data_IF_709896448632
#
_entry.id   IF_709896448632
#
_cell.length_a   1.000
_cell.length_b   1.000
_cell.length_c   1.000
_cell.angle_alpha   90.00
_cell.angle_beta   90.00
_cell.angle_gamma   90.00
#
_symmetry.space_group_name_H-M   'P 1'
#
loop_
_entity.id
_entity.type
_entity.pdbx_description
1 polymer ?
#
# COMPACT_ATOMS: atom_id res chain seq x y z
N UNK A 1 -20.33 -14.82 -5.03
CA UNK A 1 -19.97 -13.43 -4.32
C UNK A 1 -18.37 -13.53 -4.78
N UNK A 2 -18.09 -12.67 -5.43
CA UNK A 2 -16.97 -12.30 -6.31
C UNK A 2 -15.74 -12.56 -4.85
N UNK A 3 -14.36 -13.03 -5.70
CA UNK A 3 -13.18 -12.87 -4.76
C UNK A 3 -12.67 -12.01 -3.99
N UNK A 4 -13.03 -11.00 -4.74
CA UNK A 4 -12.31 -9.71 -3.65
C UNK A 4 -13.37 -9.53 -2.21
N UNK A 5 -14.70 -9.50 -2.82
CA UNK A 5 -16.28 -9.58 -1.33
C UNK A 5 -15.83 -10.36 -0.31
N UNK A 6 -14.94 -11.37 -0.69
CA UNK A 6 -14.62 -12.63 0.54
C UNK A 6 -13.35 -12.04 1.42
N UNK A 7 -12.50 -11.59 0.46
CA UNK A 7 -11.39 -11.23 1.04
C UNK A 7 -11.70 -9.79 1.48
N UNK A 8 -12.65 -8.81 1.38
CA UNK A 8 -12.98 -7.88 2.19
C UNK A 8 -13.80 -8.29 3.48
N UNK A 9 -14.51 -9.27 3.89
CA UNK A 9 -15.15 -9.61 4.54
C UNK A 9 -14.43 -10.42 5.49
N UNK A 10 -13.46 -11.39 5.06
CA UNK A 10 -12.56 -11.94 6.42
C UNK A 10 -11.26 -10.71 6.86
N UNK A 11 -10.78 -9.43 6.04
CA UNK A 11 -10.28 -8.21 6.76
C UNK A 11 -11.00 -7.71 7.37
N UNK A 12 -12.29 -7.33 7.14
CA UNK A 12 -13.28 -6.96 8.32
C UNK A 12 -13.46 -7.38 9.64
N UNK A 13 -12.98 -8.68 9.12
CA UNK A 13 -13.68 -9.75 11.07
C UNK A 13 -12.57 -8.89 11.95
N UNK A 14 -11.71 -8.58 11.57
CA UNK A 14 -10.35 -7.92 12.57
C UNK A 14 -10.25 -6.76 12.69
N UNK A 15 -10.93 -5.44 11.94
CA UNK A 15 -11.18 -4.66 11.55
C UNK A 15 -12.59 -3.75 12.17
N UNK A 16 -13.40 -3.69 13.01
CA UNK A 16 -14.48 -3.57 13.49
C UNK A 16 -14.48 -2.33 14.33
N UNK A 17 -13.35 -2.18 15.33
CA UNK A 17 -13.02 -0.74 16.14
C UNK A 17 -12.70 0.02 15.51
N UNK A 18 -13.55 1.60 15.64
CA UNK A 18 -12.76 2.75 15.00
C UNK A 18 -11.55 3.55 14.77
N UNK A 19 -11.19 2.82 16.34
CA UNK A 19 -10.05 3.75 16.38
C UNK A 19 -8.62 2.93 15.26
N UNK A 20 -8.94 1.69 15.60
CA UNK A 20 -7.98 0.82 15.01
C UNK A 20 -8.37 0.78 13.22
N UNK A 21 -9.51 1.01 13.11
CA UNK A 21 -9.44 1.65 11.48
C UNK A 21 -8.96 2.67 10.87
N UNK A 22 -9.19 3.73 11.88
CA UNK A 22 -8.38 5.44 11.88
C UNK A 22 -6.94 5.38 11.84
N UNK A 23 -6.64 4.05 12.55
CA UNK A 23 -4.58 4.09 12.99
C UNK A 23 -4.59 3.33 11.18
N UNK A 24 -5.49 2.19 10.85
CA UNK A 24 -4.92 1.74 9.16
C UNK A 24 -5.54 2.51 8.20
N UNK A 25 -6.24 3.54 8.19
CA UNK A 25 -6.07 4.89 7.48
C UNK A 25 -4.86 5.34 7.04
N UNK A 26 -3.75 5.54 8.02
CA UNK A 26 -2.78 6.44 7.93
C UNK A 26 -2.07 5.40 7.55
N UNK A 27 -1.16 4.25 8.35
CA UNK A 27 -0.24 3.45 7.97
C UNK A 27 -0.42 2.62 7.06
N UNK A 28 -1.50 2.31 6.84
CA UNK A 28 -1.61 0.82 5.97
C UNK A 28 -1.05 1.61 4.35
N UNK A 29 -1.42 3.33 4.02
CA UNK A 29 -0.79 3.95 2.96
C UNK A 29 0.59 3.62 2.85
N UNK A 30 0.85 4.43 4.40
CA UNK A 30 2.42 4.57 3.93
C UNK A 30 3.28 3.53 4.43
N UNK A 31 2.65 2.61 4.74
CA UNK A 31 3.93 0.99 4.90
C UNK A 31 3.70 0.41 3.68
N UNK A 32 2.87 0.18 2.50
CA UNK A 32 2.71 0.07 1.51
C UNK A 32 3.87 0.98 0.33
N UNK A 33 3.85 2.41 0.68
CA UNK A 33 4.42 3.75 -0.17
C UNK A 33 6.50 3.20 0.16
N UNK A 34 6.15 2.78 1.74
CA UNK A 34 7.58 2.49 2.31
C UNK A 34 8.33 1.35 1.57
N UNK A 35 7.42 0.35 1.52
CA UNK A 35 7.97 -0.84 1.19
C UNK A 35 8.50 -0.54 -0.95
N UNK A 36 7.57 0.21 -1.37
CA UNK A 36 7.59 0.70 -2.63
C UNK A 36 9.33 1.75 -2.71
N UNK A 37 9.37 2.63 -1.49
CA UNK A 37 10.16 3.56 -1.44
C UNK A 37 11.59 2.11 -1.29
N UNK A 38 11.56 1.37 -0.76
CA UNK A 38 12.71 0.80 -0.28
C UNK A 38 13.28 0.01 -1.48
N UNK A 39 12.29 -0.60 -2.44
CA UNK A 39 12.46 -1.24 -3.47
C UNK A 39 13.27 -0.50 -4.84
N UNK A 40 12.35 0.99 -4.78
CA UNK A 40 13.30 2.10 -5.72
C UNK A 40 14.76 2.27 -5.49
N UNK A 41 15.08 2.10 -4.08
CA UNK A 41 16.72 1.78 -3.61
C UNK A 41 17.61 0.68 -4.30
N UNK A 42 16.64 -0.08 -4.83
CA UNK A 42 17.29 -1.15 -5.26
C UNK A 42 18.24 -0.92 -6.33
N UNK A 43 19.96 -0.83 -6.49
CA UNK A 43 20.57 -0.54 -7.86
C UNK A 43 20.21 -1.34 -9.25
N UNK A 44 19.37 -0.25 -10.20
CA UNK A 44 18.76 -0.49 -11.51
C UNK A 44 18.84 0.54 -11.99
N UNK A 45 18.57 0.30 -13.50
CA UNK A 45 18.63 1.03 -14.60
C UNK A 45 16.81 2.07 -14.15
N UNK A 46 16.96 3.20 -14.56
CA UNK A 46 16.14 4.10 -14.14
C UNK A 46 15.60 4.67 -15.39
N UNK A 47 14.13 4.90 -15.33
CA UNK A 47 13.74 5.88 -16.62
C UNK A 47 12.73 7.17 -16.44
N UNK A 48 13.16 8.14 -16.46
CA UNK A 48 12.61 8.95 -15.93
C UNK A 48 11.75 10.08 -16.54
N UNK A 49 10.94 10.29 -16.50
CA UNK A 49 9.73 11.52 -17.34
C UNK A 49 9.57 12.79 -16.96
N UNK A 50 9.58 13.61 -17.88
CA UNK A 50 9.63 14.86 -17.50
C UNK A 50 8.75 15.06 -16.03
N UNK A 51 8.64 16.30 -15.58
CA UNK A 51 7.95 16.28 -14.36
C UNK A 51 7.55 15.24 -13.26
N UNK A 52 7.89 13.82 -13.73
CA UNK A 52 7.28 12.67 -12.27
C UNK A 52 8.31 12.31 -12.01
N UNK A 53 9.80 12.69 -12.58
CA UNK A 53 10.75 11.85 -12.00
C UNK A 53 11.26 10.68 -12.59
N UNK A 54 11.70 9.89 -11.46
CA UNK A 54 12.31 8.89 -12.58
C UNK A 54 11.90 7.65 -11.32
N UNK A 55 11.99 6.21 -11.89
CA UNK A 55 11.12 4.95 -11.47
C UNK A 55 12.25 4.12 -11.72
N UNK A 56 12.90 2.75 -10.83
CA UNK A 56 14.08 2.14 -10.90
C UNK A 56 13.31 0.84 -11.80
N UNK A 57 13.79 0.20 -12.68
CA UNK A 57 13.52 -0.96 -13.04
C UNK A 57 12.42 -2.25 -12.64
N UNK A 58 13.23 -2.00 -11.01
CA UNK A 58 12.59 -3.53 -10.12
C UNK A 58 11.41 -2.75 -9.58
N UNK A 59 11.43 -0.99 -9.46
CA UNK A 59 10.48 -0.31 -9.08
C UNK A 59 8.91 -0.79 -10.29
N UNK A 60 9.30 -0.54 -11.06
CA UNK A 60 8.53 -1.02 -12.16
C UNK A 60 7.90 -3.19 -12.29
N UNK A 61 9.01 -3.34 -12.20
CA UNK A 61 8.30 -4.89 -11.91
C UNK A 61 7.50 -4.90 -10.76
N UNK A 62 8.22 -4.85 -9.56
CA UNK A 62 6.94 -4.73 -8.42
C UNK A 62 5.60 -4.36 -9.03
N UNK A 63 5.94 -3.38 -9.55
CA UNK A 63 4.18 -2.30 -9.97
C UNK A 63 3.54 -3.49 -10.76
N UNK A 64 4.55 -3.82 -11.71
CA UNK A 64 3.64 -5.06 -12.61
C UNK A 64 2.89 -6.44 -11.97
N UNK A 65 3.59 -6.69 -11.29
CA UNK A 65 3.26 -8.08 -10.47
C UNK A 65 2.41 -7.56 -9.45
N UNK A 66 2.17 -6.56 -8.58
CA UNK A 66 1.55 -6.31 -7.56
C UNK A 66 -0.65 -5.55 -8.47
N UNK A 67 0.15 -4.91 -9.51
CA UNK A 67 -1.25 -4.81 -10.28
C UNK A 67 -1.50 -6.05 -11.46
N UNK A 68 -0.90 -7.23 -11.90
CA UNK A 68 -1.48 -8.37 -12.01
C UNK A 68 -2.71 -9.34 -10.88
N UNK A 69 -1.77 -8.65 -9.74
CA UNK A 69 -2.86 -9.33 -8.31
C UNK A 69 -3.72 -8.71 -8.58
N UNK A 70 -4.29 -7.34 -8.79
CA UNK A 70 -5.12 -6.25 -8.40
C UNK A 70 -6.14 -6.30 -9.94
N UNK A 71 -5.88 -6.16 -10.70
CA UNK A 71 -6.40 -7.01 -12.02
C UNK A 71 -7.35 -8.15 -11.85
N UNK A 72 -6.42 -9.09 -10.83
CA UNK A 72 -7.32 -10.62 -11.03
C UNK A 72 -8.46 -10.40 -9.81
N UNK A 73 -8.54 -9.38 -8.97
CA UNK A 73 -9.65 -8.98 -8.32
C UNK A 73 -10.55 -8.08 -8.89
N UNK A 74 -10.25 -7.01 -9.44
CA UNK A 74 -11.32 -6.17 -10.39
C UNK A 74 -10.43 -5.27 -11.18
N UNK A 75 -10.54 -5.27 -12.41
CA UNK A 75 -10.38 -4.87 -13.80
C UNK A 75 -10.19 -3.26 -12.93
N UNK A 76 -11.10 -2.56 -12.58
CA UNK A 76 -11.10 -1.32 -12.03
C UNK A 76 -10.41 -0.57 -10.73
N UNK A 77 -9.89 -1.71 -9.73
CA UNK A 77 -9.23 -1.43 -9.24
C UNK A 77 -7.98 -1.58 -9.21
N UNK A 78 -7.53 -2.16 -10.39
CA UNK A 78 -5.88 -2.44 -11.01
C UNK A 78 -5.85 -1.18 -11.44
N UNK A 79 -6.51 -0.67 -12.18
CA UNK A 79 -6.63 0.84 -13.14
C UNK A 79 -5.87 1.56 -11.73
N UNK A 80 -6.84 1.89 -10.84
CA UNK A 80 -6.94 2.43 -9.69
C UNK A 80 -5.35 2.37 -9.06
N UNK A 81 -5.33 1.57 -8.91
CA UNK A 81 -3.85 1.03 -8.06
C UNK A 81 -2.28 1.14 -8.71
N UNK A 82 -2.27 1.17 -10.44
CA UNK A 82 -1.05 1.66 -10.97
C UNK A 82 -1.57 3.08 -10.77
N UNK A 83 -2.41 4.33 -10.59
CA UNK A 83 -2.17 5.21 -10.71
C UNK A 83 -1.76 5.53 -9.06
N UNK A 84 -2.35 5.18 -8.48
CA UNK A 84 -1.69 5.36 -6.62
C UNK A 84 -0.08 4.75 -6.48
N UNK A 85 -0.18 3.48 -7.73
CA UNK A 85 1.57 3.13 -6.56
C UNK A 85 2.75 3.93 -7.63
N UNK A 86 1.75 4.52 -8.58
CA UNK A 86 2.81 5.68 -9.69
C UNK A 86 2.82 6.65 -9.15
N UNK A 87 2.36 7.45 -8.63
CA UNK A 87 2.35 8.45 -7.26
C UNK A 87 2.97 8.07 -6.26
N UNK A 88 2.87 7.23 -5.49
CA UNK A 88 3.52 6.64 -4.49
C UNK A 88 5.07 6.58 -5.12
N UNK A 89 5.68 5.78 -6.75
CA UNK A 89 6.53 6.39 -6.41
C UNK A 89 7.31 7.59 -7.13
N UNK A 90 6.53 8.60 -7.33
CA UNK A 90 6.78 10.08 -7.88
C UNK A 90 7.51 10.75 -6.13
N UNK A 91 6.55 10.19 -4.77
CA UNK A 91 6.99 10.77 -3.95
C UNK A 91 8.40 10.13 -3.19
N UNK A 92 7.99 8.79 -3.37
CA UNK A 92 9.91 8.10 -3.18
C UNK A 92 11.09 8.41 -4.05
N UNK A 93 10.81 8.90 -5.44
CA UNK A 93 11.88 10.25 -6.00
C UNK A 93 12.41 10.87 -5.42
N UNK A 94 11.48 11.83 -5.22
CA UNK A 94 11.04 13.33 -4.21
C UNK A 94 12.27 13.04 -2.91
N UNK A 95 11.64 11.52 -2.26
CA UNK A 95 12.82 11.65 -0.83
C UNK A 95 14.41 10.91 -1.44
N UNK A 96 14.17 10.44 -2.57
CA UNK A 96 15.82 9.66 -2.87
C UNK A 96 16.35 10.85 -3.21
N UNK A 97 15.72 11.86 -4.06
CA UNK A 97 16.82 12.99 -4.51
C UNK A 97 16.99 13.62 -3.55
N UNK A 98 16.00 14.04 -2.17
CA UNK A 98 16.34 14.92 -1.09
C UNK A 98 16.95 14.50 -0.37
N UNK A 99 17.48 13.21 0.08
CA UNK A 99 17.88 12.70 0.96
C UNK A 99 19.10 11.71 0.41
N UNK A 100 19.30 11.46 -0.82
CA UNK A 100 20.49 10.83 -1.25
C UNK A 100 20.95 9.20 -0.48
N UNK A 101 22.18 9.09 -0.25
CA UNK A 101 21.98 7.65 0.31
C UNK A 101 21.45 7.66 1.86
N UNK A 102 20.82 8.24 2.22
CA UNK A 102 20.25 8.41 3.68
C UNK A 102 18.40 8.61 3.43
N UNK A 103 18.22 8.01 2.24
CA UNK A 103 16.94 7.87 1.94
C UNK A 103 16.37 7.06 2.36
N UNK A 104 16.89 5.66 2.83
CA UNK A 104 16.85 4.39 3.68
C UNK A 104 16.15 4.38 5.04
N UNK A 105 16.44 5.64 5.74
CA UNK A 105 16.24 6.14 7.25
C UNK A 105 14.51 6.76 7.06
N UNK A 106 14.43 7.11 5.78
CA UNK A 106 13.25 8.14 5.84
C UNK A 106 12.06 6.94 5.56
N UNK A 107 12.10 5.85 4.75
CA UNK A 107 11.27 4.54 4.73
C UNK A 107 11.13 3.72 5.88
N UNK A 108 12.82 3.48 7.03
CA UNK A 108 12.83 2.81 8.10
C UNK A 108 11.87 3.12 9.07
N UNK A 109 12.24 4.84 9.14
CA UNK A 109 11.53 5.41 10.45
C UNK A 109 9.79 4.95 10.00
N UNK A 110 9.59 5.48 8.92
CA UNK A 110 8.23 5.82 8.39
C UNK A 110 7.73 4.66 8.50
N UNK A 111 8.19 3.51 8.09
CA UNK A 111 7.97 1.86 8.26
C UNK A 111 8.27 1.59 9.65
N UNK A 112 8.58 1.70 10.61
CA UNK A 112 8.91 1.15 12.19
C UNK A 112 7.72 1.86 12.95
N UNK A 113 7.65 3.47 12.63
CA UNK A 113 6.57 4.06 13.78
C UNK A 113 5.18 3.60 13.04
N UNK A 114 4.63 3.35 11.54
CA UNK A 114 3.50 2.96 10.98
C UNK A 114 3.11 1.40 11.75
N UNK A 115 4.30 0.46 11.72
CA UNK A 115 3.90 -0.89 12.64
C UNK A 115 3.68 -0.77 13.71
N UNK A 116 4.65 0.16 14.33
CA UNK A 116 4.14 0.09 16.22
C UNK A 116 2.66 0.87 15.99
N UNK A 117 2.52 1.84 15.78
CA UNK A 117 0.91 1.89 15.12
C UNK A 117 -0.12 1.64 15.13
N UNK A 118 0.16 0.71 13.71
CA UNK A 118 -0.74 -0.79 13.48
C UNK A 118 -0.90 -2.14 14.68
N UNK A 119 0.18 -2.30 15.44
CA UNK A 119 0.02 -3.32 16.45
C UNK A 119 -0.52 -2.95 17.88
N UNK A 120 -0.11 -1.17 17.56
CA UNK A 120 -1.22 -0.51 18.78
C UNK A 120 -2.76 -0.65 18.35
N UNK A 121 -3.03 -0.17 17.31
CA UNK A 121 -4.46 -0.63 16.55
C UNK A 121 -4.93 -1.58 16.91
N UNK A 122 -4.29 -2.89 16.36
CA UNK A 122 -5.16 -4.13 16.52
C UNK A 122 -4.89 -4.62 17.93
N UNK A 123 -4.21 -4.40 19.28
CA UNK A 123 -4.09 -4.79 20.43
C UNK A 123 -5.36 -4.23 21.09
N UNK A 124 -5.98 -2.84 20.54
CA UNK A 124 -7.18 -1.84 20.71
C UNK A 124 -8.21 -2.91 20.52
N UNK A 125 -8.27 -3.48 18.85
CA UNK A 125 -9.95 -4.51 17.99
C UNK A 125 -9.46 -5.83 19.34
N UNK A 126 -8.33 -6.52 19.62
CA UNK A 126 -8.01 -7.44 20.52
C UNK A 126 -8.24 -8.73 19.15
N UNK A 127 -7.68 -8.62 18.20
CA UNK A 127 -7.70 -9.25 16.98
C UNK A 127 -6.35 -9.31 16.80
N UNK A 128 -5.53 -10.68 16.25
CA UNK A 128 -4.27 -10.40 15.38
C UNK A 128 -4.16 -9.82 14.19
N UNK A 129 -3.10 -9.50 13.76
CA UNK A 129 -3.21 -8.59 12.17
C UNK A 129 -3.61 -9.87 11.24
N UNK A 130 -4.56 -9.64 10.40
CA UNK A 130 -4.53 -10.58 9.36
C UNK A 130 -3.27 -11.04 8.26
N UNK A 131 -2.52 -10.45 8.02
CA UNK A 131 -1.18 -10.45 7.24
C UNK A 131 -0.37 -11.56 7.91
N UNK A 132 -0.58 -12.04 9.27
CA UNK A 132 0.34 -13.00 10.43
C UNK A 132 -0.94 -14.51 9.78
N UNK A 133 -1.85 -14.54 9.04
CA UNK A 133 -2.81 -15.65 8.26
C UNK A 133 -2.24 -15.58 7.06
N UNK A 134 -2.06 -14.66 6.47
CA UNK A 134 -1.75 -15.11 4.66
C UNK A 134 -1.12 -13.23 4.47
N UNK A 135 0.14 -13.15 3.60
CA UNK A 135 0.62 -12.20 3.07
C UNK A 135 0.12 -11.39 2.28
N UNK A 136 -0.75 -12.08 1.22
CA UNK A 136 -1.67 -11.39 1.12
C UNK A 136 -2.63 -10.05 1.53
N UNK A 137 -2.90 -10.54 2.53
CA UNK A 137 -3.37 -9.35 3.57
C UNK A 137 -2.89 -8.09 3.55
N UNK A 138 -1.55 -8.17 3.02
CA UNK A 138 -0.57 -6.62 3.18
C UNK A 138 -1.56 -5.70 1.82
N UNK A 139 -1.41 -6.83 0.83
CA UNK A 139 -2.38 -6.07 -0.66
C UNK A 139 -3.66 -5.66 -0.79
N UNK A 140 -4.04 -6.96 0.52
CA UNK A 140 -5.86 -6.20 0.76
C UNK A 140 -5.99 -5.37 1.54
N UNK A 141 -5.19 -4.43 2.27
CA UNK A 141 -5.89 -3.68 2.67
C UNK A 141 -5.94 -2.73 2.34
N UNK A 142 -4.89 -1.71 1.37
CA UNK A 142 -4.98 -0.62 0.96
C UNK A 142 -6.11 -0.50 0.23
N UNK A 143 -6.75 -2.10 -0.63
CA UNK A 143 -8.04 -1.56 -1.64
C UNK A 143 -8.92 -1.95 -1.17
N UNK A 144 -9.27 -2.48 0.23
CA UNK A 144 -10.02 -2.44 1.46
C UNK A 144 -10.22 -1.41 1.74
N UNK A 145 -9.42 -0.16 2.40
CA UNK A 145 -9.62 1.28 2.54
C UNK A 145 -10.21 1.76 1.29
N UNK A 146 -9.92 1.74 0.57
CA UNK A 146 -10.34 2.63 -0.82
C UNK A 146 -11.97 2.20 -1.76
N UNK A 147 -11.99 0.84 -1.02
CA UNK A 147 -13.61 0.33 -1.13
C UNK A 147 -14.38 1.16 -0.28
N UNK A 148 -14.31 1.99 0.77
CA UNK A 148 -15.13 2.61 1.45
C UNK A 148 -15.38 4.40 0.68
N UNK A 149 -14.50 4.99 0.29
CA UNK A 149 -14.76 5.46 -1.04
C UNK A 149 -15.02 5.59 -1.85
N UNK A 150 -15.18 4.46 -2.79
CA UNK A 150 -15.76 3.63 -3.64
C UNK A 150 -17.15 3.69 -3.44
N UNK A 151 -17.74 3.02 -2.51
CA UNK A 151 -18.88 3.12 -1.71
C UNK A 151 -19.49 4.15 -1.54
N UNK A 152 -18.84 5.35 -0.86
CA UNK A 152 -19.32 6.37 -0.77
C UNK A 152 -19.78 7.40 -1.91
N UNK A 153 -18.95 7.15 -2.85
CA UNK A 153 -19.07 7.80 -4.10
C UNK A 153 -19.96 6.99 -5.31
N UNK A 154 -20.35 5.80 -4.54
CA UNK A 154 -21.31 4.91 -5.38
C UNK A 154 -20.58 4.30 -6.51
N UNK A 155 -19.52 4.31 -6.66
CA UNK A 155 -18.42 2.89 -8.06
C UNK A 155 -18.51 2.15 -7.64
N UNK A 156 -18.99 1.17 -8.18
CA UNK A 156 -19.07 -0.01 -8.46
C UNK A 156 -17.35 -0.42 -9.06
N UNK A 157 -16.83 -1.42 -8.72
CA UNK A 157 -15.62 -2.03 -8.91
C UNK A 157 -15.57 -3.89 -8.92
#
# INVERSE_FOLDING_TARGET
MRKIDLLFAEYAESHRNSTNKMIHWICVPLIFWTILGFISLIPSPHFCALYFGCISLISLIAIAIVTLFYLRLSLFIGFIMIFAMLLMEHFAYAVNIHFGENSWIVYLAVFIITWILQFLGHKIEGKKPSFLKDLQFLLIGPIWLLSFIFKKLGIRY
#
